data_IF_448888834647
#
_entry.id   IF_448888834647
#
_cell.length_a   1.000
_cell.length_b   1.000
_cell.length_c   1.000
_cell.angle_alpha   90.00
_cell.angle_beta   90.00
_cell.angle_gamma   90.00
#
_symmetry.space_group_name_H-M   'P 1'
#
loop_
_entity.id
_entity.type
_entity.pdbx_description
1 polymer ?
#
# COMPACT_ATOMS: atom_id res chain seq x y z
N UNK A 1 -1.37 -3.82 53.02
CA UNK A 1 -1.43 -4.61 51.42
C UNK A 1 -0.76 -3.48 50.26
N UNK A 2 -0.13 -2.66 50.45
CA UNK A 2 0.26 -1.62 49.13
C UNK A 2 0.37 -2.21 47.86
N UNK A 3 -0.01 -2.25 46.98
CA UNK A 3 -0.02 -2.87 45.47
C UNK A 3 0.74 -2.00 44.80
N UNK A 4 1.98 -1.94 44.75
CA UNK A 4 3.25 -1.36 43.83
C UNK A 4 2.56 -1.09 42.38
N UNK A 5 1.75 -0.61 41.90
CA UNK A 5 1.52 0.44 40.58
C UNK A 5 2.66 0.46 39.89
N UNK A 6 3.81 0.26 39.32
CA UNK A 6 4.69 0.64 38.28
C UNK A 6 4.19 1.60 37.25
N UNK A 7 4.89 2.88 37.66
CA UNK A 7 4.37 3.51 36.33
C UNK A 7 4.75 3.52 35.18
N UNK A 8 3.76 3.02 34.02
CA UNK A 8 3.52 2.65 32.80
C UNK A 8 4.82 3.56 32.04
N UNK A 9 6.02 2.98 31.44
CA UNK A 9 6.58 3.91 30.98
C UNK A 9 6.48 4.27 29.95
N UNK A 10 6.22 6.16 29.56
CA UNK A 10 6.10 6.88 28.30
C UNK A 10 6.56 6.40 27.25
N UNK A 11 7.16 5.88 27.39
CA UNK A 11 8.09 5.76 25.91
C UNK A 11 7.86 4.68 24.76
N UNK A 12 6.63 3.84 25.40
CA UNK A 12 5.64 3.05 24.42
C UNK A 12 4.72 3.49 23.75
N UNK A 13 4.30 4.90 23.92
CA UNK A 13 3.75 5.76 23.28
C UNK A 13 4.21 6.18 22.18
N UNK A 14 5.05 5.68 21.26
CA UNK A 14 5.31 5.83 19.79
C UNK A 14 3.90 5.94 19.29
N UNK A 15 3.26 6.94 19.08
CA UNK A 15 2.35 7.09 17.72
C UNK A 15 2.63 6.34 16.77
N UNK A 16 2.52 4.96 16.06
CA UNK A 16 2.51 4.75 15.25
C UNK A 16 1.52 5.54 13.99
N UNK A 17 2.24 6.44 14.15
CA UNK A 17 1.32 7.06 12.59
C UNK A 17 1.79 5.99 11.43
N UNK A 18 0.49 5.20 11.02
CA UNK A 18 0.34 4.38 10.35
C UNK A 18 0.91 4.64 8.98
N UNK A 19 2.12 3.80 8.31
CA UNK A 19 3.24 3.93 7.32
C UNK A 19 2.36 4.19 6.50
N UNK A 20 1.39 3.25 5.92
CA UNK A 20 0.76 3.64 5.16
C UNK A 20 -0.58 4.69 4.94
N UNK A 21 -0.64 5.49 5.99
CA UNK A 21 -0.96 7.00 5.68
C UNK A 21 -0.16 7.96 5.25
N UNK A 22 1.57 7.89 5.82
CA UNK A 22 2.17 8.71 5.59
C UNK A 22 2.19 8.67 3.91
N UNK A 23 2.91 7.27 3.42
CA UNK A 23 2.91 6.90 1.78
C UNK A 23 1.83 7.66 1.36
N UNK A 24 0.34 7.48 1.16
CA UNK A 24 -0.99 7.78 1.12
C UNK A 24 -0.77 9.14 0.45
N UNK A 25 -0.35 10.00 1.87
CA UNK A 25 -0.42 11.60 1.47
C UNK A 25 0.66 12.04 1.08
N UNK A 26 1.94 11.23 0.80
CA UNK A 26 2.97 11.43 0.36
C UNK A 26 2.91 11.89 -1.52
N UNK A 27 1.92 10.18 -2.20
CA UNK A 27 1.29 10.05 -3.47
C UNK A 27 0.60 11.10 -4.17
N UNK A 28 -0.68 11.05 -2.89
CA UNK A 28 -1.57 12.46 -3.24
C UNK A 28 -0.71 13.74 -3.37
N UNK A 29 0.32 14.05 -3.10
CA UNK A 29 1.00 15.30 -3.34
C UNK A 29 2.05 15.07 -4.09
N UNK A 30 2.72 13.84 -4.34
CA UNK A 30 3.42 13.58 -6.06
C UNK A 30 2.70 14.06 -7.08
N UNK A 31 1.19 13.13 -7.20
CA UNK A 31 0.15 13.30 -7.98
C UNK A 31 -0.28 14.93 -8.40
N UNK A 32 -0.15 15.54 -7.44
CA UNK A 32 -0.61 17.14 -7.37
C UNK A 32 0.80 17.89 -7.83
N UNK A 33 1.27 17.82 -7.75
CA UNK A 33 2.90 18.29 -7.96
C UNK A 33 2.79 17.89 -9.59
N UNK A 34 2.70 16.00 -9.93
CA UNK A 34 3.09 15.95 -11.30
C UNK A 34 2.21 17.12 -12.04
N UNK A 35 0.68 16.75 -11.61
CA UNK A 35 -0.72 17.18 -12.51
C UNK A 35 -0.25 18.63 -12.75
N UNK A 36 0.22 19.55 -11.58
CA UNK A 36 0.61 20.86 -11.74
C UNK A 36 2.03 21.26 -13.05
N UNK A 37 2.64 20.41 -13.16
CA UNK A 37 3.58 20.42 -13.85
C UNK A 37 3.50 20.16 -15.52
N UNK A 38 2.09 19.12 -15.58
CA UNK A 38 1.63 18.95 -16.49
C UNK A 38 0.66 20.21 -17.01
N UNK A 39 0.04 20.80 -16.22
CA UNK A 39 -0.83 21.71 -16.43
C UNK A 39 0.08 23.09 -17.18
N UNK A 40 1.05 23.35 -16.25
CA UNK A 40 1.95 24.03 -16.44
C UNK A 40 2.39 24.58 -18.26
N UNK A 41 2.91 23.23 -18.07
CA UNK A 41 3.16 22.56 -19.53
C UNK A 41 2.32 22.94 -20.84
N UNK A 42 1.35 22.37 -20.50
CA UNK A 42 0.15 22.76 -21.27
C UNK A 42 0.00 24.24 -21.51
N UNK A 43 0.14 25.01 -20.34
CA UNK A 43 -0.30 26.19 -20.57
C UNK A 43 0.87 27.38 -21.80
N UNK A 44 2.06 26.29 -21.22
CA UNK A 44 3.66 27.38 -21.95
C UNK A 44 3.56 27.06 -23.06
N UNK A 45 2.98 25.49 -23.52
CA UNK A 45 3.16 24.71 -25.30
C UNK A 45 1.77 26.01 -25.90
N UNK A 46 0.76 26.30 -25.57
CA UNK A 46 -0.41 26.90 -26.09
C UNK A 46 0.03 28.45 -25.78
N UNK A 47 0.88 29.07 -24.95
CA UNK A 47 1.51 30.56 -25.00
C UNK A 47 2.15 30.96 -26.09
N UNK A 48 2.92 29.98 -26.38
CA UNK A 48 4.29 30.02 -26.82
C UNK A 48 4.68 29.67 -28.46
N UNK A 49 3.38 28.79 -28.65
CA UNK A 49 3.51 28.13 -29.76
C UNK A 49 2.34 28.01 -30.03
N UNK A 50 2.07 28.00 -31.82
CA UNK A 50 0.94 28.44 -32.93
C UNK A 50 0.32 27.24 -32.56
N UNK A 51 -0.20 26.37 -31.59
CA UNK A 51 -1.22 25.65 -31.58
C UNK A 51 -2.25 26.15 -30.28
N UNK A 52 -3.54 24.90 -30.62
CA UNK A 52 -4.65 25.36 -29.59
C UNK A 52 -4.47 24.37 -28.59
N UNK A 53 -5.26 24.56 -27.41
CA UNK A 53 -5.04 23.93 -26.28
C UNK A 53 -5.30 22.78 -26.76
N UNK A 54 -5.92 21.71 -27.29
CA UNK A 54 -5.96 20.24 -27.37
C UNK A 54 -4.75 19.94 -27.89
N UNK A 55 -3.76 20.19 -28.97
CA UNK A 55 -3.01 19.78 -29.52
C UNK A 55 -1.53 20.24 -28.95
N UNK A 56 -1.70 21.12 -27.85
CA UNK A 56 -0.80 21.34 -26.46
C UNK A 56 -0.97 20.29 -25.48
N UNK A 57 -2.27 20.20 -25.32
CA UNK A 57 -2.12 18.83 -24.43
C UNK A 57 -2.09 17.37 -24.58
N UNK A 58 -2.18 17.37 -26.10
CA UNK A 58 -1.43 16.03 -27.02
C UNK A 58 -0.30 15.66 -26.73
N UNK A 59 0.32 16.87 -27.31
CA UNK A 59 1.87 17.32 -27.30
C UNK A 59 2.36 16.52 -26.00
N UNK A 60 1.81 17.60 -24.48
CA UNK A 60 1.75 16.99 -23.38
C UNK A 60 1.94 15.45 -22.94
N UNK A 61 0.74 15.41 -23.29
CA UNK A 61 0.62 13.68 -22.79
C UNK A 61 1.44 12.60 -23.52
N UNK A 62 1.55 12.48 -24.94
CA UNK A 62 2.01 12.01 -25.90
C UNK A 62 3.61 12.11 -25.69
N UNK A 63 4.17 13.05 -25.16
CA UNK A 63 5.44 13.17 -24.47
C UNK A 63 5.93 12.37 -23.26
N UNK A 64 5.43 12.99 -22.07
CA UNK A 64 4.28 12.16 -20.69
C UNK A 64 5.13 10.09 -20.81
N UNK A 65 3.85 10.54 -21.74
CA UNK A 65 4.34 8.48 -21.89
C UNK A 65 5.31 7.87 -22.94
N UNK A 66 6.16 9.10 -23.27
CA UNK A 66 7.37 8.64 -23.94
C UNK A 66 6.84 8.20 -25.50
N UNK A 67 5.74 8.49 -26.19
CA UNK A 67 5.70 7.78 -27.13
C UNK A 67 5.62 8.65 -28.33
N UNK A 68 5.71 9.88 -28.61
CA UNK A 68 6.33 10.40 -29.14
C UNK A 68 6.12 10.49 -30.12
N UNK A 69 4.41 10.97 -31.41
CA UNK A 69 4.49 10.73 -32.74
C UNK A 69 4.63 11.51 -33.51
N UNK A 70 5.55 12.69 -33.20
CA UNK A 70 5.78 13.22 -33.74
C UNK A 70 5.06 14.37 -34.87
N UNK A 71 3.65 14.56 -34.80
CA UNK A 71 3.23 15.19 -35.47
C UNK A 71 3.00 16.74 -34.89
N UNK A 72 2.82 16.87 -33.96
CA UNK A 72 3.42 18.67 -33.10
C UNK A 72 4.74 17.97 -32.31
N UNK A 73 5.50 19.24 -32.68
CA UNK A 73 6.59 19.46 -31.26
C UNK A 73 7.11 20.97 -31.47
N UNK A 74 7.86 21.45 -30.14
CA UNK A 74 8.09 22.50 -29.77
C UNK A 74 8.52 23.05 -31.06
N UNK A 75 8.60 24.42 -31.42
CA UNK A 75 9.45 25.03 -32.50
C UNK A 75 10.24 26.08 -31.82
N UNK A 76 9.41 27.09 -30.79
CA UNK A 76 10.23 28.28 -29.97
C UNK A 76 11.32 27.65 -28.91
N UNK A 77 12.38 28.12 -28.58
CA UNK A 77 13.05 28.20 -27.91
C UNK A 77 13.08 27.76 -26.39
N UNK A 78 11.66 28.83 -25.93
CA UNK A 78 10.77 28.82 -24.78
C UNK A 78 10.41 27.34 -24.78
N UNK A 79 8.98 26.93 -25.86
CA UNK A 79 9.23 25.80 -26.16
C UNK A 79 9.84 24.18 -25.44
N UNK A 80 10.95 24.41 -26.60
CA UNK A 80 11.91 23.66 -26.27
C UNK A 80 12.45 23.16 -24.95
N UNK A 81 12.82 24.25 -24.26
CA UNK A 81 13.57 24.40 -23.06
C UNK A 81 12.32 23.80 -21.82
N UNK A 82 11.27 24.38 -21.70
CA UNK A 82 9.86 24.42 -20.74
C UNK A 82 9.91 22.95 -20.90
N UNK A 83 9.72 22.29 -22.11
CA UNK A 83 10.10 20.44 -22.91
C UNK A 83 10.95 19.92 -21.86
N UNK A 84 12.49 20.40 -22.31
CA UNK A 84 13.36 19.63 -21.40
C UNK A 84 12.96 19.61 -20.03
N UNK A 85 12.97 20.83 -19.57
CA UNK A 85 13.24 20.60 -17.79
C UNK A 85 11.85 20.24 -17.20
N UNK A 86 10.45 20.86 -17.69
CA UNK A 86 9.25 20.08 -17.28
C UNK A 86 8.86 18.47 -17.51
N UNK A 87 9.03 18.46 -18.77
CA UNK A 87 8.50 17.20 -18.69
C UNK A 87 10.09 16.22 -18.89
N UNK A 88 11.07 16.33 -18.95
CA UNK A 88 12.19 15.29 -19.16
C UNK A 88 13.02 15.39 -17.59
N UNK A 89 12.92 16.33 -17.21
CA UNK A 89 13.55 16.28 -16.15
C UNK A 89 12.91 15.82 -14.95
N UNK A 90 11.50 16.93 -14.59
CA UNK A 90 10.61 17.09 -13.73
C UNK A 90 10.09 15.73 -13.59
N UNK A 91 8.83 15.68 -14.87
CA UNK A 91 7.92 14.77 -14.69
C UNK A 91 7.99 13.15 -14.70
N UNK A 92 9.42 13.01 -15.56
CA UNK A 92 9.93 11.38 -15.71
C UNK A 92 10.34 11.29 -14.02
N UNK A 93 10.98 12.32 -13.68
CA UNK A 93 11.93 11.91 -12.17
C UNK A 93 10.39 11.70 -11.25
N UNK A 94 9.27 13.01 -10.94
CA UNK A 94 7.69 12.29 -10.59
C UNK A 94 7.54 11.33 -10.87
N UNK A 95 7.34 10.60 -11.58
CA UNK A 95 6.65 9.60 -12.44
C UNK A 95 7.11 8.16 -11.73
N UNK A 96 8.94 8.35 -11.60
CA UNK A 96 9.35 7.21 -11.48
C UNK A 96 9.40 6.82 -9.90
N UNK A 97 9.16 8.76 -8.94
CA UNK A 97 9.00 8.39 -7.73
C UNK A 97 7.78 8.02 -6.83
N UNK A 98 6.83 8.44 -7.73
CA UNK A 98 5.12 7.52 -7.77
C UNK A 98 5.39 6.12 -7.62
N UNK A 99 6.05 5.42 -8.78
CA UNK A 99 5.75 3.90 -9.05
C UNK A 99 7.05 3.43 -7.81
N UNK A 100 8.19 4.23 -7.65
CA UNK A 100 8.58 3.83 -6.50
C UNK A 100 7.92 3.35 -4.99
N UNK A 101 7.36 4.64 -4.73
CA UNK A 101 6.28 4.86 -3.39
C UNK A 101 5.16 3.78 -3.64
N UNK A 102 4.26 3.34 -4.73
CA UNK A 102 4.08 2.81 -4.92
C UNK A 102 4.34 1.04 -4.81
N UNK A 103 5.36 0.44 -5.24
CA UNK A 103 5.98 -0.51 -4.97
C UNK A 103 6.36 -1.04 -3.73
N UNK A 104 6.80 0.31 -3.16
CA UNK A 104 7.45 0.07 -1.45
C UNK A 104 6.26 -0.06 -0.85
N UNK A 105 4.94 0.59 -1.01
CA UNK A 105 3.51 0.32 0.04
C UNK A 105 2.98 -0.87 -0.53
N UNK A 106 3.37 -1.99 -1.52
CA UNK A 106 2.93 -3.01 -1.96
C UNK A 106 3.68 -3.92 -0.97
N UNK A 107 5.26 -3.88 -1.31
CA UNK A 107 5.76 -4.62 -0.50
C UNK A 107 5.67 -4.99 1.34
N UNK A 108 5.55 -3.36 1.60
CA UNK A 108 5.05 -3.24 3.17
C UNK A 108 3.42 -3.82 3.67
N UNK A 109 2.72 -3.45 2.88
CA UNK A 109 1.59 -4.62 2.73
C UNK A 109 1.34 -5.81 3.02
N UNK A 110 2.59 -6.50 2.13
CA UNK A 110 2.73 -8.16 1.85
C UNK A 110 3.40 -8.17 3.28
N UNK A 111 4.01 -7.93 3.33
CA UNK A 111 5.31 -7.82 4.59
C UNK A 111 4.24 -8.00 6.18
N UNK A 112 3.13 -7.18 6.03
CA UNK A 112 2.77 -7.21 7.82
C UNK A 112 1.38 -8.18 7.07
N UNK A 113 1.26 -8.35 5.98
CA UNK A 113 0.04 -9.74 5.87
C UNK A 113 0.97 -10.90 6.30
N UNK A 114 1.57 -11.20 5.66
CA UNK A 114 3.21 -12.01 6.06
C UNK A 114 3.20 -12.08 7.21
N UNK A 115 3.36 -10.91 8.16
CA UNK A 115 4.07 -11.00 9.85
C UNK A 115 2.84 -11.16 10.95
N UNK A 116 1.53 -11.21 9.91
CA UNK A 116 0.63 -11.30 10.50
C UNK A 116 0.11 -9.82 11.71
N UNK A 117 0.62 -8.68 11.44
CA UNK A 117 1.11 -7.69 11.86
C UNK A 117 -0.49 -6.59 11.13
N UNK A 118 -1.23 -7.12 10.38
CA UNK A 118 -2.16 -6.70 9.62
C UNK A 118 -3.15 -6.97 10.37
N UNK A 119 -3.92 -5.63 10.75
CA UNK A 119 -5.64 -5.54 11.06
C UNK A 119 -6.63 -5.67 10.15
N UNK A 120 -7.22 -6.73 10.46
CA UNK A 120 -8.56 -7.16 9.71
C UNK A 120 -9.50 -6.42 10.39
N UNK A 121 -10.25 -5.83 9.26
CA UNK A 121 -12.03 -5.59 9.54
C UNK A 121 -12.93 -6.66 9.02
N UNK A 122 -12.95 -7.40 10.36
CA UNK A 122 -13.80 -8.65 9.66
C UNK A 122 -15.44 -8.43 10.65
N UNK A 123 -16.20 -8.51 10.28
CA UNK A 123 -17.71 -8.92 11.15
C UNK A 123 -17.98 -10.46 10.83
N UNK A 124 -18.66 -10.57 11.87
CA UNK A 124 -18.87 -12.37 12.04
C UNK A 124 -17.98 -13.27 11.78
N UNK A 125 -16.90 -13.37 12.72
CA UNK A 125 -15.57 -14.26 12.53
C UNK A 125 -15.24 -14.66 13.58
N UNK A 126 -14.65 -16.19 13.43
CA UNK A 126 -14.05 -17.05 14.49
C UNK A 126 -12.82 -16.39 14.87
N UNK A 127 -12.41 -15.97 16.13
CA UNK A 127 -10.80 -16.44 16.33
C UNK A 127 -10.41 -17.56 17.27
N UNK A 128 -9.22 -18.41 17.04
CA UNK A 128 -8.66 -19.60 17.88
C UNK A 128 -7.75 -19.06 18.60
N UNK A 129 -7.90 -19.03 19.69
CA UNK A 129 -6.69 -18.18 20.44
C UNK A 129 -5.65 -19.68 21.12
N UNK A 130 -4.43 -19.44 21.45
CA UNK A 130 -3.69 -20.95 21.80
C UNK A 130 -3.26 -21.61 20.57
N UNK A 131 -2.03 -21.70 21.20
CA UNK A 131 -1.89 -22.72 19.33
C UNK A 131 -1.14 -24.02 20.40
N UNK A 132 -1.19 -25.42 20.46
CA UNK A 132 -0.92 -26.39 20.67
C UNK A 132 1.00 -26.80 20.87
N UNK A 133 1.58 -26.84 21.98
CA UNK A 133 2.88 -26.78 22.33
C UNK A 133 3.47 -27.70 20.70
N UNK A 134 2.70 -28.99 20.44
CA UNK A 134 3.35 -29.75 19.24
C UNK A 134 2.00 -29.69 18.19
N UNK A 135 3.10 -30.00 17.03
CA UNK A 135 2.04 -30.08 15.73
C UNK A 135 0.36 -28.74 15.48
N UNK A 136 0.92 -27.96 15.98
CA UNK A 136 0.14 -26.70 15.67
C UNK A 136 -0.52 -26.31 13.89
N UNK A 137 0.42 -26.84 13.52
CA UNK A 137 0.44 -26.58 11.69
C UNK A 137 -1.40 -27.69 11.43
N UNK A 138 -0.68 -28.58 11.64
CA UNK A 138 -1.93 -29.81 11.68
C UNK A 138 -2.94 -29.61 12.22
N UNK A 139 -2.72 -29.70 13.52
CA UNK A 139 -4.21 -28.48 14.52
C UNK A 139 -5.28 -27.68 13.69
N UNK A 140 -4.60 -26.72 13.25
CA UNK A 140 -5.63 -25.78 12.87
C UNK A 140 -5.72 -26.07 11.07
N UNK A 141 -5.05 -26.98 10.49
CA UNK A 141 -5.84 -27.18 9.52
C UNK A 141 -6.61 -28.33 9.79
N UNK A 142 -7.00 -29.41 10.52
CA UNK A 142 -8.16 -30.26 10.92
C UNK A 142 -9.23 -29.03 11.66
N UNK A 143 -8.90 -28.45 12.71
CA UNK A 143 -9.38 -27.39 12.94
C UNK A 143 -10.59 -26.75 11.62
N UNK A 144 -10.13 -25.91 11.42
CA UNK A 144 -10.52 -25.05 10.55
C UNK A 144 -11.83 -26.15 9.15
N UNK A 145 -10.57 -26.74 8.84
CA UNK A 145 -11.46 -27.66 8.02
C UNK A 145 -12.79 -28.13 8.85
N UNK A 146 -12.76 -28.67 10.00
CA UNK A 146 -14.21 -29.32 10.47
C UNK A 146 -15.09 -28.21 10.42
N UNK A 147 -14.63 -26.73 10.83
CA UNK A 147 -15.79 -25.38 10.95
C UNK A 147 -16.04 -25.27 9.71
N UNK A 148 -15.47 -25.57 8.51
CA UNK A 148 -16.09 -25.56 7.03
C UNK A 148 -16.78 -26.47 6.07
N UNK A 149 -16.87 -27.78 6.82
CA UNK A 149 -18.25 -28.76 6.99
C UNK A 149 -19.64 -28.41 7.66
N UNK A 150 -19.34 -27.82 8.50
CA UNK A 150 -20.54 -27.15 9.36
C UNK A 150 -21.55 -26.05 8.55
N UNK A 151 -22.64 -26.47 8.01
CA UNK A 151 -23.49 -25.78 7.33
C UNK A 151 -23.88 -24.49 8.08
N UNK A 152 -23.66 -23.56 7.14
CA UNK A 152 -23.54 -21.73 7.40
C UNK A 152 -22.44 -21.71 8.05
N UNK A 153 -21.37 -22.13 7.95
CA UNK A 153 -19.97 -21.88 8.55
C UNK A 153 -19.01 -22.12 7.28
N UNK A 154 -19.37 -22.31 6.25
CA UNK A 154 -18.29 -22.56 4.75
C UNK A 154 -17.56 -21.84 4.58
N UNK A 155 -17.97 -20.06 4.64
CA UNK A 155 -17.31 -18.32 4.50
C UNK A 155 -17.22 -18.02 5.45
N UNK A 156 -17.49 -18.04 7.08
CA UNK A 156 -17.15 -17.23 8.19
C UNK A 156 -15.46 -17.29 8.09
N UNK A 157 -14.86 -15.95 7.44
CA UNK A 157 -13.37 -15.47 8.41
C UNK A 157 -13.39 -16.69 9.65
N UNK A 158 -11.77 -16.92 9.52
CA UNK A 158 -10.88 -17.58 10.31
C UNK A 158 -10.07 -17.26 10.86
N UNK A 159 -9.63 -16.50 11.83
CA UNK A 159 -8.58 -16.04 12.68
C UNK A 159 -7.95 -16.91 13.66
N UNK A 160 -6.51 -16.80 13.34
CA UNK A 160 -5.72 -17.93 14.18
C UNK A 160 -4.53 -16.63 15.00
N UNK A 161 -5.03 -16.17 16.46
CA UNK A 161 -4.57 -15.41 16.98
C UNK A 161 -3.33 -16.25 17.69
N UNK A 162 -1.87 -16.30 17.31
CA UNK A 162 -0.54 -17.05 17.14
C UNK A 162 0.91 -15.98 17.09
N UNK A 163 1.76 -16.92 18.02
CA UNK A 163 3.26 -16.06 17.25
C UNK A 163 3.71 -17.43 16.71
N UNK A 164 3.14 -18.60 16.68
CA UNK A 164 3.83 -19.84 15.99
C UNK A 164 4.61 -19.11 14.33
N UNK A 165 3.80 -18.50 13.55
CA UNK A 165 4.26 -18.60 12.23
C UNK A 165 4.78 -16.57 11.85
N UNK A 166 5.79 -16.17 12.24
CA UNK A 166 6.54 -14.79 12.15
C UNK A 166 6.74 -14.58 10.93
N UNK A 167 6.93 -15.77 9.72
CA UNK A 167 6.97 -15.57 8.86
C UNK A 167 6.01 -15.86 7.88
N UNK A 168 4.48 -16.04 8.10
CA UNK A 168 3.26 -16.21 7.40
C UNK A 168 2.73 -17.76 8.22
N UNK A 169 1.38 -18.09 7.30
CA UNK A 169 0.90 -18.91 7.51
C UNK A 169 1.07 -20.14 6.63
N UNK A 170 1.15 -21.23 6.78
CA UNK A 170 1.37 -21.97 5.64
C UNK A 170 -0.13 -22.09 4.54
N UNK A 171 0.44 -22.22 3.44
CA UNK A 171 -0.03 -22.05 2.13
C UNK A 171 -1.37 -22.78 2.15
N UNK A 172 -1.38 -24.08 2.67
CA UNK A 172 -2.73 -24.63 2.65
C UNK A 172 -4.09 -24.07 3.92
N UNK A 173 -3.40 -23.34 5.12
CA UNK A 173 -4.07 -23.16 5.88
C UNK A 173 -5.10 -21.34 4.92
N UNK A 174 -3.94 -21.10 4.62
CA UNK A 174 -4.50 -19.40 3.43
C UNK A 174 -5.74 -19.56 2.65
N UNK A 175 -5.16 -20.81 1.48
CA UNK A 175 -6.02 -21.63 1.01
C UNK A 175 -7.81 -21.73 1.21
N UNK A 176 -7.48 -22.14 2.42
CA UNK A 176 -9.15 -22.20 3.03
C UNK A 176 -9.70 -21.01 3.94
N UNK A 177 -8.95 -20.01 3.35
CA UNK A 177 -9.55 -18.36 3.95
C UNK A 177 -9.11 -18.62 5.30
N UNK A 178 -8.25 -18.80 6.21
CA UNK A 178 -7.65 -18.51 7.42
C UNK A 178 -6.66 -17.00 6.94
N UNK A 179 -6.73 -16.44 8.18
CA UNK A 179 -5.95 -15.49 8.59
C UNK A 179 -4.95 -15.37 10.02
N UNK A 180 -4.20 -14.79 9.74
CA UNK A 180 -3.45 -15.23 11.53
C UNK A 180 -3.08 -13.50 11.83
N UNK A 181 -2.80 -13.18 13.49
CA UNK A 181 -2.67 -12.57 13.89
C UNK A 181 -1.46 -12.56 14.58
N UNK A 182 -0.45 -11.65 14.73
CA UNK A 182 0.69 -12.00 15.67
C UNK A 182 0.38 -11.39 17.43
N UNK A 183 0.39 -12.45 17.93
CA UNK A 183 0.13 -11.94 19.35
C UNK A 183 -0.03 -13.58 20.44
N UNK A 184 -0.71 -12.95 21.03
CA UNK A 184 -1.12 -14.20 22.25
C UNK A 184 -1.83 -13.34 23.28
N UNK A 185 -3.20 -14.53 23.39
CA UNK A 185 -4.39 -13.77 23.80
C UNK A 185 -4.21 -13.08 25.09
N UNK A 186 -2.79 -12.98 25.84
CA UNK A 186 -2.69 -12.67 27.32
C UNK A 186 -1.66 -11.67 27.42
N UNK A 187 -1.27 -11.16 26.21
CA UNK A 187 -0.53 -9.96 25.85
C UNK A 187 -1.16 -8.65 25.82
N UNK A 188 -0.99 -7.99 26.94
CA UNK A 188 -1.33 -6.64 27.27
C UNK A 188 -1.22 -6.08 25.83
N UNK A 189 -1.41 -5.21 25.03
CA UNK A 189 -1.60 -4.05 24.42
C UNK A 189 -1.44 -2.88 25.08
#
# INVERSE_FOLDING_TARGET
>A
MQRNRRPLNPEHQQTHLPMGGMIRSRMKRLFAILGTLLLVQVLIIWAVEDLELFEAAWLTMTTLVTVGYGDYAPQTMIGRFSTIVLMFISSITLLTLIVSDYIEYRFYRRERILSGRWIYKMNNHIIIINTPQHGGDQYFMRFASQIREIPGYETIPIMILTRKFPMGLPTELSDIGVVHHHGAGFDPE
#
